data_IF_421842870729
#
_entry.id   IF_421842870729
#
_cell.length_a   1.000
_cell.length_b   1.000
_cell.length_c   1.000
_cell.angle_alpha   90.00
_cell.angle_beta   90.00
_cell.angle_gamma   90.00
#
_symmetry.space_group_name_H-M   'P 1'
#
loop_
_entity.id
_entity.type
_entity.pdbx_description
1 polymer ?
#
# COMPACT_ATOMS: atom_id res chain seq x y z
N UNK A 1 -48.01 -61.16 2.07
CA UNK A 1 -47.81 -59.66 2.79
C UNK A 1 -46.52 -59.67 3.63
N UNK A 2 -46.13 -60.90 3.84
CA UNK A 2 -44.94 -60.81 4.84
C UNK A 2 -43.20 -60.80 4.07
N UNK A 3 -43.61 -61.34 2.99
CA UNK A 3 -41.92 -61.52 2.49
C UNK A 3 -42.04 -59.91 1.81
N UNK A 4 -43.03 -58.73 1.64
CA UNK A 4 -42.68 -57.76 1.26
C UNK A 4 -42.13 -57.16 2.42
N UNK A 5 -42.40 -57.29 3.64
CA UNK A 5 -42.30 -56.81 4.84
C UNK A 5 -40.72 -56.85 5.40
N UNK A 6 -40.67 -58.42 4.81
CA UNK A 6 -39.01 -58.80 5.58
C UNK A 6 -38.02 -58.26 4.11
N UNK A 7 -38.57 -58.20 3.36
CA UNK A 7 -37.42 -57.36 2.41
C UNK A 7 -37.40 -55.91 2.47
N UNK A 8 -38.14 -55.19 3.11
CA UNK A 8 -37.81 -54.02 3.50
C UNK A 8 -37.19 -53.95 4.49
N UNK A 9 -37.57 -54.93 5.79
CA UNK A 9 -36.29 -54.97 6.62
C UNK A 9 -34.87 -54.78 6.41
N UNK A 10 -34.78 -55.43 5.90
CA UNK A 10 -33.56 -56.05 4.82
C UNK A 10 -33.29 -54.93 4.41
N UNK A 11 -33.59 -54.54 3.63
CA UNK A 11 -33.04 -53.38 2.53
C UNK A 11 -32.68 -52.04 3.75
N UNK A 12 -33.97 -52.05 4.88
CA UNK A 12 -33.15 -50.74 5.83
C UNK A 12 -32.07 -51.28 6.49
N UNK A 13 -32.04 -52.20 6.56
CA UNK A 13 -30.53 -52.87 7.89
C UNK A 13 -29.63 -52.81 7.29
N UNK A 14 -29.40 -52.93 5.41
CA UNK A 14 -28.61 -52.78 4.80
C UNK A 14 -28.07 -51.25 4.52
N UNK A 15 -29.35 -50.37 4.13
CA UNK A 15 -28.73 -49.07 4.05
C UNK A 15 -27.88 -48.30 5.35
N UNK A 16 -28.69 -48.69 6.34
CA UNK A 16 -28.27 -48.03 7.62
C UNK A 16 -26.75 -48.93 8.39
N UNK A 17 -26.68 -49.68 7.92
CA UNK A 17 -25.23 -50.88 7.86
C UNK A 17 -24.15 -49.90 7.04
N UNK A 18 -24.25 -49.97 5.89
CA UNK A 18 -23.44 -48.96 4.59
C UNK A 18 -23.39 -47.76 5.34
N UNK A 19 -24.60 -47.07 5.74
CA UNK A 19 -24.33 -45.54 6.40
C UNK A 19 -23.26 -45.81 7.55
N UNK A 20 -23.33 -46.34 8.76
CA UNK A 20 -22.78 -46.35 9.95
C UNK A 20 -21.22 -46.49 9.27
N UNK A 21 -20.76 -47.51 8.06
CA UNK A 21 -19.72 -47.87 7.88
C UNK A 21 -19.15 -46.90 6.93
N UNK A 22 -19.81 -45.99 6.06
CA UNK A 22 -19.31 -44.52 5.62
C UNK A 22 -19.13 -43.69 6.46
N UNK A 23 -20.26 -43.66 7.72
CA UNK A 23 -19.77 -42.21 8.96
C UNK A 23 -18.86 -43.15 9.72
N UNK A 24 -18.66 -43.89 9.98
CA UNK A 24 -16.96 -44.14 10.07
C UNK A 24 -15.82 -44.18 9.44
N UNK A 25 -15.80 -44.33 8.31
CA UNK A 25 -15.26 -44.30 7.79
C UNK A 25 -14.51 -42.85 7.09
N UNK A 26 -15.40 -42.00 7.17
CA UNK A 26 -15.46 -40.22 7.21
C UNK A 26 -14.97 -40.00 8.68
N UNK A 27 -15.19 -40.69 9.66
CA UNK A 27 -14.83 -40.03 11.19
C UNK A 27 -13.27 -40.47 11.29
N UNK A 28 -13.19 -41.70 10.07
CA UNK A 28 -11.31 -42.19 10.59
C UNK A 28 -10.32 -41.52 9.40
N UNK A 29 -11.21 -40.84 8.22
CA UNK A 29 -10.23 -40.71 7.20
C UNK A 29 -9.81 -39.03 7.96
N UNK A 30 -8.76 -38.96 8.46
CA UNK A 30 -7.66 -37.79 7.90
C UNK A 30 -6.59 -37.53 9.07
N UNK A 31 -5.77 -38.71 9.52
CA UNK A 31 -5.10 -37.91 10.46
C UNK A 31 -4.20 -37.68 10.13
N UNK A 32 -3.51 -36.94 8.32
CA UNK A 32 -2.46 -36.49 8.08
C UNK A 32 -2.12 -35.22 9.20
N UNK A 33 -0.91 -34.75 9.76
CA UNK A 33 0.06 -33.90 9.72
C UNK A 33 0.80 -33.13 8.81
N UNK A 34 0.21 -31.88 8.13
CA UNK A 34 1.22 -31.27 7.14
C UNK A 34 1.45 -29.98 7.38
N UNK A 35 3.06 -30.60 7.68
CA UNK A 35 4.34 -29.36 7.86
C UNK A 35 4.90 -29.08 6.30
N UNK A 36 4.81 -27.80 6.51
CA UNK A 36 6.00 -27.43 4.95
C UNK A 36 6.36 -26.18 4.64
N UNK A 37 7.40 -25.94 5.09
CA UNK A 37 8.26 -25.04 4.76
C UNK A 37 8.81 -24.43 3.77
N UNK A 38 8.62 -23.13 2.94
CA UNK A 38 8.81 -22.64 2.29
C UNK A 38 9.26 -21.36 1.81
N UNK A 39 10.55 -21.23 1.42
CA UNK A 39 11.18 -19.85 1.25
C UNK A 39 9.99 -19.05 -0.54
N UNK A 40 9.39 -17.76 0.23
CA UNK A 40 8.50 -17.63 -0.83
C UNK A 40 9.07 -17.22 -1.83
N UNK A 41 8.48 -17.34 -3.28
CA UNK A 41 9.17 -16.67 -4.39
C UNK A 41 8.66 -15.09 -4.48
N UNK A 42 9.55 -14.67 -4.65
CA UNK A 42 9.67 -13.05 -5.00
C UNK A 42 8.94 -12.54 -6.22
N UNK A 43 8.35 -11.37 -6.37
CA UNK A 43 7.03 -11.60 -7.24
C UNK A 43 7.53 -10.31 -8.04
N UNK A 44 7.90 -10.00 -9.22
CA UNK A 44 8.59 -8.71 -9.63
C UNK A 44 7.28 -8.29 -10.35
N UNK A 45 6.96 -6.99 -10.88
CA UNK A 45 6.13 -6.74 -11.71
C UNK A 45 6.82 -4.91 -12.20
N UNK A 46 6.94 -5.46 -13.64
CA UNK A 46 7.54 -4.20 -14.15
C UNK A 46 6.64 -2.70 -14.33
N UNK A 47 7.04 -1.87 -13.86
CA UNK A 47 5.90 -0.03 -14.15
C UNK A 47 6.89 -0.01 -15.35
N UNK A 48 5.94 1.09 -15.43
CA UNK A 48 6.20 2.36 -16.64
C UNK A 48 7.58 2.71 -16.78
N UNK A 49 8.03 2.52 -17.61
CA UNK A 49 9.79 3.29 -17.64
C UNK A 49 10.72 1.99 -17.13
N UNK A 50 11.72 2.51 -16.54
CA UNK A 50 13.04 1.00 -15.53
C UNK A 50 12.87 1.24 -14.16
N UNK A 51 11.35 1.81 -13.85
CA UNK A 51 11.31 0.77 -12.57
C UNK A 51 10.28 -0.17 -12.48
N UNK A 52 10.56 -1.09 -11.14
CA UNK A 52 10.01 -2.44 -10.96
C UNK A 52 9.44 -2.37 -9.47
N UNK A 53 8.55 -3.04 -9.30
CA UNK A 53 7.78 -3.32 -7.91
C UNK A 53 7.93 -4.42 -7.68
N UNK A 54 8.86 -5.17 -6.87
CA UNK A 54 9.47 -6.27 -6.15
C UNK A 54 8.32 -6.67 -4.81
N UNK A 55 7.91 -7.57 -4.70
CA UNK A 55 6.99 -7.94 -3.51
C UNK A 55 7.97 -9.25 -3.15
N UNK A 56 8.28 -9.13 -2.35
CA UNK A 56 9.37 -10.51 -1.11
C UNK A 56 8.60 -10.66 -0.24
N UNK A 57 7.68 -12.00 -0.44
CA UNK A 57 6.91 -13.08 0.53
C UNK A 57 7.55 -13.67 1.06
N UNK A 58 8.89 -13.40 1.30
CA UNK A 58 9.65 -14.26 2.55
C UNK A 58 10.11 -15.30 3.01
N UNK A 59 9.72 -15.51 4.02
CA UNK A 59 9.14 -17.50 4.11
C UNK A 59 8.13 -17.62 4.92
N UNK A 60 7.58 -18.77 4.46
CA UNK A 60 6.21 -19.44 4.63
C UNK A 60 6.50 -20.61 5.14
N UNK A 61 5.72 -20.69 6.36
CA UNK A 61 5.52 -22.33 6.88
C UNK A 61 3.93 -22.33 6.65
N UNK A 62 3.66 -23.69 6.32
CA UNK A 62 2.21 -24.17 6.48
C UNK A 62 2.33 -25.21 6.85
N UNK A 63 1.35 -25.49 8.46
CA UNK A 63 1.11 -26.37 9.35
C UNK A 63 -0.03 -26.55 9.50
N UNK A 64 -0.90 -28.45 9.13
CA UNK A 64 -1.86 -28.37 9.75
C UNK A 64 -1.75 -29.38 11.24
N UNK A 65 -2.39 -28.50 12.24
CA UNK A 65 -2.07 -28.54 14.04
C UNK A 65 -3.57 -29.65 13.92
N UNK A 66 -3.06 -31.39 14.60
CA UNK A 66 -4.48 -31.83 15.17
C UNK A 66 -4.71 -31.25 16.38
N UNK A 67 -5.85 -31.18 16.60
CA UNK A 67 -6.08 -30.37 18.01
C UNK A 67 -6.14 -31.14 19.28
N UNK A 68 -6.09 -30.81 20.02
CA UNK A 68 -5.34 -31.29 21.71
C UNK A 68 -7.25 -32.30 21.73
N UNK A 69 -6.92 -33.63 22.02
CA UNK A 69 -7.91 -34.52 21.73
C UNK A 69 -9.26 -33.95 22.78
N UNK A 70 -9.47 -32.74 23.50
CA UNK A 70 -10.81 -32.32 23.57
C UNK A 70 -11.59 -31.65 22.99
N UNK A 71 -10.75 -30.89 21.93
CA UNK A 71 -11.49 -29.74 21.77
C UNK A 71 -11.64 -30.58 20.25
N UNK A 72 -11.22 -31.58 19.52
CA UNK A 72 -11.14 -32.41 18.39
C UNK A 72 -12.80 -33.13 18.54
N UNK A 73 -13.65 -33.26 19.21
CA UNK A 73 -14.90 -33.80 19.54
C UNK A 73 -16.10 -33.24 19.34
N UNK A 74 -15.46 -31.64 19.17
CA UNK A 74 -16.34 -31.02 18.92
C UNK A 74 -16.38 -29.85 17.83
N UNK A 75 -15.04 -29.77 17.14
CA UNK A 75 -14.76 -28.78 15.70
C UNK A 75 -15.19 -29.53 14.60
N UNK A 76 -16.49 -28.84 13.83
CA UNK A 76 -16.84 -28.79 12.40
C UNK A 76 -15.83 -28.69 11.46
N UNK A 77 -14.71 -27.79 12.18
CA UNK A 77 -13.67 -27.57 10.95
C UNK A 77 -12.27 -28.15 11.10
N UNK A 78 -11.99 -28.51 9.95
CA UNK A 78 -10.10 -28.68 9.81
C UNK A 78 -9.33 -26.87 9.91
N UNK A 79 -8.24 -27.20 10.50
CA UNK A 79 -7.86 -26.00 10.68
C UNK A 79 -6.25 -25.81 9.88
N UNK A 80 -6.43 -24.95 8.98
CA UNK A 80 -4.78 -25.26 8.37
C UNK A 80 -4.20 -23.80 8.89
N UNK A 81 -2.81 -23.75 9.58
CA UNK A 81 -1.88 -22.57 9.69
C UNK A 81 -1.00 -22.16 8.63
N UNK A 82 -0.71 -20.73 8.11
CA UNK A 82 -0.15 -20.46 7.37
C UNK A 82 0.23 -18.81 8.06
N UNK A 83 1.90 -19.20 8.04
CA UNK A 83 2.51 -18.04 8.97
C UNK A 83 3.85 -17.42 8.08
N UNK A 84 3.98 -16.63 7.40
CA UNK A 84 4.74 -15.95 6.92
C UNK A 84 5.75 -15.15 7.69
N UNK A 85 7.32 -14.90 7.47
CA UNK A 85 7.91 -13.80 7.95
C UNK A 85 8.53 -13.42 6.82
N UNK A 86 8.97 -12.26 7.51
CA UNK A 86 10.33 -11.44 6.43
C UNK A 86 9.75 -10.54 4.91
N UNK A 87 7.86 -10.55 5.14
CA UNK A 87 7.76 -10.09 3.75
C UNK A 87 7.39 -8.31 3.67
N UNK A 88 8.10 -8.11 2.34
CA UNK A 88 8.39 -6.99 2.34
C UNK A 88 8.10 -6.24 0.86
N UNK A 89 7.59 -5.00 0.50
CA UNK A 89 7.58 -4.67 -0.83
C UNK A 89 7.85 -3.02 -1.25
N UNK A 90 8.72 -3.19 -2.25
CA UNK A 90 9.20 -2.01 -2.71
C UNK A 90 9.62 -1.82 -3.82
N UNK A 91 9.89 -0.53 -4.63
CA UNK A 91 10.45 -0.62 -6.05
C UNK A 91 11.73 0.12 -6.23
N UNK A 92 12.42 -0.62 -7.43
CA UNK A 92 13.49 -0.89 -7.70
C UNK A 92 13.58 0.27 -8.98
N UNK A 93 14.02 1.18 -9.07
CA UNK A 93 14.30 2.09 -9.96
C UNK A 93 15.73 1.42 -10.93
N UNK A 94 15.80 0.55 -12.10
CA UNK A 94 16.43 0.24 -12.91
C UNK A 94 17.46 1.56 -13.54
N UNK A 95 18.29 2.05 -12.79
CA UNK A 95 19.47 3.11 -13.37
C UNK A 95 20.33 2.39 -13.83
N UNK A 96 20.64 1.35 -14.78
CA UNK A 96 21.67 0.66 -14.89
C UNK A 96 21.75 0.05 -16.22
N UNK A 97 21.06 0.33 -17.34
CA UNK A 97 21.56 -0.31 -18.34
C UNK A 97 22.92 -0.16 -18.22
N UNK A 98 23.83 -1.15 -17.60
CA UNK A 98 25.21 -1.24 -18.08
C UNK A 98 25.68 -1.22 -16.43
N UNK A 99 25.82 -2.38 -15.74
CA UNK A 99 27.48 -2.70 -15.10
C UNK A 99 26.51 -3.99 -14.18
N UNK A 100 27.19 -5.16 -15.46
CA UNK A 100 26.94 -6.73 -15.07
C UNK A 100 25.90 -7.77 -15.01
N UNK A 101 25.46 -8.03 -15.65
CA UNK A 101 26.55 -9.99 -16.12
C UNK A 101 25.99 -10.48 -14.18
N UNK A 102 25.47 -11.38 -14.24
CA UNK A 102 25.16 -12.43 -13.01
C UNK A 102 26.56 -12.61 -12.76
N UNK A 103 26.73 -12.71 -11.25
CA UNK A 103 27.29 -13.44 -10.26
C UNK A 103 26.94 -14.26 -9.32
N UNK A 104 27.04 -15.58 -9.91
CA UNK A 104 27.04 -16.61 -9.02
C UNK A 104 27.89 -16.71 -8.26
N UNK A 105 27.37 -17.50 -7.21
CA UNK A 105 27.67 -17.42 -5.65
C UNK A 105 28.10 -16.54 -4.45
N UNK A 106 26.91 -16.88 -3.44
CA UNK A 106 27.03 -16.45 -2.48
C UNK A 106 28.45 -17.03 -1.38
N UNK A 107 29.03 -16.15 -1.12
CA UNK A 107 29.76 -16.79 0.42
C UNK A 107 30.62 -15.74 1.24
N UNK A 108 30.02 -15.83 2.18
CA UNK A 108 30.25 -14.74 3.71
C UNK A 108 31.29 -13.60 3.12
N UNK A 109 31.14 -12.34 3.24
CA UNK A 109 32.25 -11.39 4.08
C UNK A 109 31.44 -10.10 4.22
N UNK A 110 30.84 -9.58 5.50
CA UNK A 110 31.44 -8.44 6.00
C UNK A 110 30.56 -7.50 5.20
N UNK A 111 29.79 -6.37 5.97
CA UNK A 111 28.76 -5.45 5.88
C UNK A 111 29.87 -4.33 5.51
N UNK A 112 29.59 -3.71 4.59
CA UNK A 112 30.22 -2.62 4.29
C UNK A 112 28.97 -1.22 4.71
N UNK A 113 28.92 -0.16 5.58
CA UNK A 113 28.10 0.46 5.58
C UNK A 113 27.22 1.48 4.49
N UNK A 114 26.26 2.60 4.91
CA UNK A 114 25.23 2.91 4.18
C UNK A 114 25.92 3.78 3.28
N UNK A 115 26.62 3.44 2.31
CA UNK A 115 26.32 4.17 0.85
C UNK A 115 26.10 3.93 -0.31
N UNK A 116 24.27 2.99 -0.36
CA UNK A 116 23.60 3.04 -1.69
C UNK A 116 22.88 3.73 -1.60
N UNK A 117 23.06 4.55 -2.89
CA UNK A 117 22.52 5.62 -3.35
C UNK A 117 20.86 5.52 -2.55
N UNK A 118 19.95 6.47 -1.88
CA UNK A 118 18.71 6.00 -1.04
C UNK A 118 17.69 6.48 -2.21
N UNK A 119 18.08 6.71 -3.55
CA UNK A 119 17.29 6.95 -4.61
C UNK A 119 17.30 6.16 -5.50
N UNK A 120 17.45 4.72 -5.39
CA UNK A 120 17.43 3.67 -6.13
C UNK A 120 16.51 3.06 -5.81
N UNK A 121 16.15 2.91 -4.06
CA UNK A 121 15.06 1.94 -3.12
C UNK A 121 13.56 2.78 -2.95
N UNK A 122 12.67 2.49 -2.89
CA UNK A 122 11.25 2.83 -2.21
C UNK A 122 10.81 2.16 -1.38
N UNK A 123 10.88 1.45 -0.37
CA UNK A 123 9.96 1.04 0.28
C UNK A 123 8.63 1.20 0.22
N UNK A 124 7.82 0.59 0.48
CA UNK A 124 6.29 0.77 0.42
C UNK A 124 6.14 -0.21 1.50
N UNK A 125 6.40 -1.09 1.84
CA UNK A 125 6.07 -2.47 2.93
C UNK A 125 7.31 -2.53 3.93
N UNK A 126 7.42 -2.40 5.20
CA UNK A 126 8.69 -3.15 5.60
C UNK A 126 8.51 -3.76 5.89
N UNK A 127 9.77 -4.82 6.75
CA UNK A 127 9.53 -6.57 6.65
C UNK A 127 8.49 -6.89 7.65
N UNK A 128 7.29 -7.38 7.50
CA UNK A 128 6.32 -7.89 8.57
C UNK A 128 6.42 -9.48 8.34
N UNK A 129 5.39 -9.87 9.41
CA UNK A 129 4.95 -11.36 9.63
C UNK A 129 3.26 -10.90 9.84
N UNK A 130 2.68 -12.32 9.01
CA UNK A 130 1.48 -12.45 9.26
C UNK A 130 1.29 -13.80 9.43
N UNK A 131 -0.12 -14.13 10.47
CA UNK A 131 -0.44 -15.39 9.92
C UNK A 131 -1.59 -15.33 9.75
N UNK A 132 -2.14 -16.48 8.91
CA UNK A 132 -3.66 -16.91 8.18
C UNK A 132 -3.96 -18.30 8.80
N UNK A 133 -5.24 -18.15 9.47
CA UNK A 133 -5.82 -19.77 9.68
C UNK A 133 -6.93 -19.90 9.24
N UNK A 134 -7.12 -21.31 8.29
CA UNK A 134 -8.34 -21.30 7.38
C UNK A 134 -8.56 -22.44 7.94
N UNK A 135 -10.07 -22.45 8.31
CA UNK A 135 -11.25 -23.44 8.71
C UNK A 135 -11.61 -23.70 7.90
N UNK A 136 -11.48 -25.18 7.14
CA UNK A 136 -12.26 -25.75 6.21
C UNK A 136 -13.53 -26.72 7.18
N UNK A 137 -15.33 -26.44 6.86
CA UNK A 137 -15.94 -27.54 6.82
C UNK A 137 -15.29 -29.00 6.46
N UNK A 138 -15.52 -30.17 7.33
CA UNK A 138 -15.75 -31.14 7.55
C UNK A 138 -16.50 -32.04 5.88
N UNK A 139 -17.65 -31.04 7.02
CA UNK A 139 -19.13 -31.98 6.41
C UNK A 139 -19.90 -30.35 6.56
N UNK A 140 -20.63 -30.62 4.70
CA UNK A 140 -21.37 -29.44 4.51
C UNK A 140 -22.47 -29.30 5.90
N UNK A 141 -22.81 -27.68 6.28
CA UNK A 141 -23.48 -27.10 7.23
C UNK A 141 -24.56 -26.31 6.40
N UNK A 142 -25.83 -26.72 6.69
CA UNK A 142 -26.73 -25.19 6.39
C UNK A 142 -26.61 -24.27 6.99
N UNK A 143 -26.31 -24.63 8.25
CA UNK A 143 -25.94 -23.11 9.20
C UNK A 143 -24.57 -22.06 9.49
N UNK A 144 -23.37 -23.10 8.38
CA UNK A 144 -22.16 -22.69 8.78
C UNK A 144 -21.50 -22.26 7.50
N UNK A 145 -20.28 -21.95 7.74
CA UNK A 145 -19.56 -21.45 5.94
C UNK A 145 -18.90 -22.66 6.09
N UNK A 146 -19.02 -22.80 4.46
CA UNK A 146 -17.50 -23.84 4.05
C UNK A 146 -16.09 -23.80 4.12
N UNK A 147 -15.87 -22.21 4.78
CA UNK A 147 -14.33 -21.96 4.54
C UNK A 147 -14.71 -20.44 5.56
N UNK A 148 -13.36 -20.37 6.40
CA UNK A 148 -13.48 -19.59 7.26
C UNK A 148 -11.71 -19.05 7.29
N UNK A 149 -11.43 -17.91 6.91
CA UNK A 149 -10.45 -17.67 7.03
C UNK A 149 -10.23 -16.37 7.92
N UNK A 150 -8.66 -16.32 9.16
CA UNK A 150 -8.87 -15.47 9.73
C UNK A 150 -7.09 -15.10 9.38
N UNK A 151 -7.00 -13.55 9.55
CA UNK A 151 -5.74 -12.89 9.18
C UNK A 151 -5.28 -12.44 10.78
N UNK A 152 -3.81 -12.65 11.03
CA UNK A 152 -3.14 -11.88 12.28
C UNK A 152 -2.03 -11.27 12.03
N UNK A 153 -2.26 -10.10 11.57
CA UNK A 153 -0.73 -9.31 11.14
C UNK A 153 -0.45 -8.60 12.85
N UNK A 154 0.64 -9.02 13.17
CA UNK A 154 1.01 -8.37 14.47
C UNK A 154 1.97 -7.24 14.40
N UNK A 155 2.21 -6.49 13.89
CA UNK A 155 2.69 -5.24 13.25
C UNK A 155 2.91 -4.68 11.06
N UNK A 156 2.43 -3.95 10.60
CA UNK A 156 2.54 -3.42 9.67
C UNK A 156 2.87 -2.19 9.38
N UNK A 157 4.20 -1.84 9.08
CA UNK A 157 4.44 -0.59 8.83
C UNK A 157 4.65 -0.47 7.02
N UNK A 158 3.40 0.25 6.79
CA UNK A 158 2.88 1.15 5.26
C UNK A 158 4.11 2.33 5.07
N UNK A 159 4.78 2.64 4.17
CA UNK A 159 5.66 3.82 4.05
C UNK A 159 4.75 4.37 2.82
N UNK A 160 3.95 5.86 3.17
CA UNK A 160 2.98 6.76 2.82
C UNK A 160 3.14 7.95 2.24
N UNK A 161 3.63 8.02 1.10
CA UNK A 161 3.51 9.83 0.68
C UNK A 161 3.19 9.84 -0.81
N UNK A 162 2.82 11.07 -1.46
CA UNK A 162 2.23 11.25 -3.01
C UNK A 162 3.11 10.53 -4.00
N UNK A 163 4.25 10.55 -3.74
CA UNK A 163 5.05 9.49 -5.07
C UNK A 163 5.31 8.18 -4.81
N UNK A 164 4.92 7.86 -3.42
CA UNK A 164 4.70 6.10 -3.47
C UNK A 164 3.51 5.71 -3.52
N UNK A 165 1.86 6.74 -3.26
CA UNK A 165 1.11 6.44 -3.79
C UNK A 165 0.93 6.38 -5.54
N UNK A 166 1.58 7.75 -6.25
CA UNK A 166 1.29 7.62 -7.46
C UNK A 166 1.81 5.95 -8.12
N UNK A 167 2.85 5.25 -7.70
CA UNK A 167 3.67 4.15 -7.74
C UNK A 167 2.71 3.62 -7.69
N UNK A 168 1.80 2.75 -6.31
CA UNK A 168 0.61 2.07 -5.92
C UNK A 168 -0.46 2.30 -7.40
N UNK A 169 -1.04 3.41 -7.71
CA UNK A 169 -1.97 3.51 -8.35
C UNK A 169 -1.57 2.62 -9.88
N UNK A 170 -0.05 3.28 -10.38
CA UNK A 170 0.54 2.64 -11.84
C UNK A 170 0.81 1.25 -11.67
N UNK A 171 0.79 0.73 -10.57
CA UNK A 171 1.04 -0.86 -10.34
C UNK A 171 -0.36 -1.29 -10.11
N UNK A 172 -1.79 -0.51 -9.77
CA UNK A 172 -2.62 -1.08 -9.71
C UNK A 172 -3.33 -1.27 -11.59
N UNK A 173 -2.78 -0.35 -11.97
CA UNK A 173 -3.35 -0.24 -13.50
C UNK A 173 -3.00 -1.02 -14.53
N UNK A 174 -1.44 -1.65 -14.05
CA UNK A 174 -0.86 -2.91 -14.98
C UNK A 174 -1.37 -3.81 -14.40
N UNK A 175 -2.17 -4.50 -13.15
CA UNK A 175 -2.52 -5.09 -12.75
C UNK A 175 -3.78 -5.57 -12.90
N UNK A 176 -4.87 -4.33 -13.39
CA UNK A 176 -5.85 -4.49 -14.10
C UNK A 176 -5.90 -4.43 -15.59
N UNK A 177 -5.08 -3.72 -16.35
CA UNK A 177 -4.71 -4.62 -17.38
C UNK A 177 -4.75 -5.96 -18.37
N UNK A 178 -3.36 -6.74 -17.19
CA UNK A 178 -3.56 -8.18 -17.33
C UNK A 178 -4.66 -8.60 -17.23
N UNK A 179 -6.10 -8.38 -16.34
CA UNK A 179 -7.16 -8.81 -15.98
C UNK A 179 -8.17 -8.59 -17.30
N UNK A 180 -8.17 -7.78 -17.85
CA UNK A 180 -8.53 -6.79 -19.53
C UNK A 180 -8.03 -7.74 -21.00
N UNK A 181 -7.49 -8.69 -20.93
CA UNK A 181 -7.23 -8.87 -22.46
C UNK A 181 -7.43 -10.21 -22.85
N UNK A 182 -9.41 -10.25 -22.88
CA UNK A 182 -10.06 -10.73 -23.74
C UNK A 182 -10.42 -9.73 -25.35
N UNK A 183 -9.64 -9.84 -26.52
CA UNK A 183 -10.62 -8.55 -27.74
C UNK A 183 -10.79 -7.04 -27.14
N UNK A 184 -9.72 -6.45 -27.54
CA UNK A 184 -9.88 -5.38 -28.63
C UNK A 184 -8.30 -4.65 -28.83
N UNK A 185 -8.01 -4.65 -30.09
CA UNK A 185 -7.61 -3.57 -30.77
C UNK A 185 -8.00 -2.42 -30.82
N UNK A 186 -7.82 -1.33 -29.30
CA UNK A 186 -8.44 -0.25 -29.42
C UNK A 186 -7.28 0.26 -29.32
N UNK A 187 -6.99 1.46 -30.79
CA UNK A 187 -6.70 2.60 -30.64
C UNK A 187 -5.73 3.30 -29.47
N UNK A 188 -4.06 2.92 -29.65
CA UNK A 188 -3.05 4.10 -29.33
C UNK A 188 -3.58 5.44 -28.27
N UNK A 189 -3.65 4.65 -26.89
CA UNK A 189 -3.95 5.73 -25.97
C UNK A 189 -2.36 5.77 -26.43
N UNK A 190 -2.41 7.20 -26.97
CA UNK A 190 -1.45 7.96 -26.43
C UNK A 190 -2.02 9.29 -25.09
N UNK A 191 -2.48 8.50 -24.16
CA UNK A 191 -3.32 9.23 -22.86
C UNK A 191 -1.46 9.48 -22.42
N UNK A 192 -1.13 11.30 -22.67
CA UNK A 192 0.09 11.43 -22.52
C UNK A 192 0.31 11.59 -21.23
N UNK A 193 1.32 11.04 -20.62
CA UNK A 193 1.43 10.98 -19.50
C UNK A 193 1.67 12.37 -18.89
N UNK A 194 0.36 12.84 -18.20
CA UNK A 194 -0.02 14.32 -18.04
C UNK A 194 0.62 14.04 -16.48
N UNK A 195 1.47 14.73 -15.98
CA UNK A 195 2.03 14.58 -14.73
C UNK A 195 0.52 14.79 -13.56
N UNK A 196 0.97 14.21 -12.31
CA UNK A 196 -0.23 13.87 -11.12
C UNK A 196 -1.14 15.29 -10.79
N UNK A 197 -0.20 16.65 -11.07
CA UNK A 197 -0.80 18.54 -10.91
C UNK A 197 -2.17 18.70 -12.66
N UNK A 198 -2.32 17.89 -13.28
CA UNK A 198 -3.16 17.94 -14.50
C UNK A 198 -3.92 17.23 -14.46
N UNK A 199 -5.76 17.61 -14.28
CA UNK A 199 -5.67 18.88 -14.75
C UNK A 199 -5.29 19.45 -13.85
N UNK A 200 -4.87 21.22 -13.76
CA UNK A 200 -4.58 22.35 -12.27
C UNK A 200 -5.91 22.82 -11.96
N UNK A 201 -6.76 22.58 -11.14
CA UNK A 201 -7.59 23.71 -10.24
C UNK A 201 -7.24 25.38 -10.64
N UNK A 202 -5.71 25.31 -10.19
CA UNK A 202 -5.12 27.07 -9.92
C UNK A 202 -3.96 26.64 -10.07
N UNK A 203 -2.86 27.57 -11.10
CA UNK A 203 -1.46 27.53 -10.98
C UNK A 203 -0.98 28.92 -10.93
N UNK A 204 0.49 28.88 -10.75
CA UNK A 204 1.14 29.90 -10.44
C UNK A 204 2.21 30.26 -10.26
N UNK A 205 3.25 31.25 -10.85
CA UNK A 205 4.52 31.34 -10.08
C UNK A 205 4.21 31.73 -8.89
N UNK A 206 5.32 31.54 -8.09
CA UNK A 206 5.65 31.78 -6.68
C UNK A 206 7.06 31.90 -6.54
N UNK A 207 6.82 32.22 -5.04
CA UNK A 207 8.33 32.16 -4.27
C UNK A 207 7.60 31.10 -3.16
N UNK A 208 8.70 30.08 -2.70
CA UNK A 208 8.46 29.38 -1.29
C UNK A 208 9.80 29.58 -0.30
N UNK A 209 9.01 29.50 1.14
CA UNK A 209 10.35 29.68 1.55
C UNK A 209 11.08 28.31 2.14
N UNK A 210 12.02 28.02 1.77
CA UNK A 210 13.10 26.88 2.08
C UNK A 210 13.99 26.87 3.55
N UNK A 211 13.82 25.83 4.33
CA UNK A 211 14.75 25.94 5.15
C UNK A 211 16.01 25.14 4.96
N UNK A 212 17.67 25.79 4.90
CA UNK A 212 18.59 24.97 4.63
C UNK A 212 19.19 25.03 5.86
N UNK A 213 20.72 24.68 5.42
CA UNK A 213 21.88 24.31 6.39
C UNK A 213 21.87 23.31 7.32
N UNK A 214 22.83 23.17 8.02
CA UNK A 214 22.81 22.32 9.11
C UNK A 214 21.96 22.38 10.28
N UNK A 215 21.09 21.87 10.52
CA UNK A 215 19.97 22.02 11.39
C UNK A 215 19.40 22.67 11.15
N UNK A 216 18.67 22.80 9.67
CA UNK A 216 17.23 23.92 9.38
C UNK A 216 17.57 25.49 9.61
N UNK A 217 18.66 25.99 10.09
CA UNK A 217 19.03 26.86 10.77
C UNK A 217 18.85 28.64 9.75
N UNK A 218 18.77 28.08 8.47
CA UNK A 218 18.79 29.00 7.60
C UNK A 218 17.37 29.17 6.84
N UNK A 219 16.84 30.34 6.17
CA UNK A 219 15.54 30.35 5.44
C UNK A 219 15.78 30.96 4.42
N UNK A 220 15.78 30.89 3.15
CA UNK A 220 15.65 31.43 1.87
C UNK A 220 14.33 31.19 0.96
N UNK A 221 13.90 32.36 0.55
CA UNK A 221 13.42 31.97 -1.04
C UNK A 221 13.57 31.68 -1.67
N UNK A 222 12.75 30.48 -2.25
CA UNK A 222 13.17 29.97 -3.84
C UNK A 222 11.74 30.20 -4.62
N UNK A 223 12.52 30.89 -5.99
CA UNK A 223 11.42 30.55 -7.23
C UNK A 223 10.33 29.29 -7.67
N UNK A 224 9.30 29.10 -7.78
CA UNK A 224 8.64 27.98 -7.82
C UNK A 224 7.10 28.48 -8.20
N UNK A 225 6.87 27.34 -9.38
CA UNK A 225 5.74 27.35 -9.94
C UNK A 225 4.69 26.11 -8.95
N UNK A 226 3.55 26.92 -8.44
CA UNK A 226 2.89 26.35 -7.71
C UNK A 226 1.34 25.79 -8.16
N UNK A 227 1.13 24.43 -8.11
CA UNK A 227 -0.12 23.74 -8.82
C UNK A 227 -1.27 23.43 -7.59
N UNK A 228 -2.22 23.85 -7.65
CA UNK A 228 -3.40 23.19 -6.87
C UNK A 228 -4.41 22.04 -7.89
N UNK A 229 -4.62 20.96 -7.47
CA UNK A 229 -5.07 19.83 -8.63
C UNK A 229 -6.09 18.85 -7.48
N UNK A 230 -6.90 18.94 -7.59
CA UNK A 230 -7.77 17.90 -6.50
C UNK A 230 -7.89 18.79 -5.14
N UNK A 231 -7.66 17.42 -4.06
CA UNK A 231 -7.21 17.98 -2.77
C UNK A 231 -5.63 17.79 -2.44
N UNK A 232 -4.41 18.38 -3.74
CA UNK A 232 -2.94 18.45 -3.43
C UNK A 232 -2.84 19.54 -3.64
N UNK A 233 -1.97 19.89 -3.45
CA UNK A 233 -1.20 21.42 -3.58
C UNK A 233 0.24 20.65 -3.60
N UNK A 234 0.85 21.37 -5.08
CA UNK A 234 2.43 20.66 -5.34
C UNK A 234 3.17 21.96 -5.24
N UNK A 235 4.41 22.09 -5.14
CA UNK A 235 5.70 22.84 -5.67
C UNK A 235 6.73 22.16 -6.47
N UNK A 236 6.33 22.72 -7.62
CA UNK A 236 7.53 22.81 -9.01
C UNK A 236 8.36 23.46 -8.68
N UNK A 237 9.58 22.99 -9.52
CA UNK A 237 10.42 23.90 -9.84
C UNK A 237 10.01 24.91 -11.02
N UNK A 238 9.95 24.75 -11.89
CA UNK A 238 9.21 25.75 -12.98
C UNK A 238 8.03 25.42 -13.30
N UNK A 239 7.06 25.44 -14.51
CA UNK A 239 5.77 25.03 -14.95
C UNK A 239 5.81 23.56 -15.88
N UNK A 240 7.46 24.06 -16.51
CA UNK A 240 7.40 22.96 -17.03
C UNK A 240 7.92 21.41 -16.85
N UNK A 241 8.35 21.56 -15.38
CA UNK A 241 9.33 20.28 -14.78
C UNK A 241 8.35 19.28 -14.75
N UNK A 242 8.57 17.66 -14.92
CA UNK A 242 8.16 16.93 -14.52
C UNK A 242 8.33 15.81 -13.28
N UNK A 243 8.76 16.80 -12.42
CA UNK A 243 8.22 16.15 -10.98
C UNK A 243 8.46 17.46 -10.29
N UNK A 244 7.62 17.10 -8.88
CA UNK A 244 7.64 18.22 -7.57
C UNK A 244 8.31 18.22 -7.02
N UNK A 245 8.87 19.14 -6.17
CA UNK A 245 9.80 19.79 -4.96
C UNK A 245 9.14 19.08 -4.04
N UNK A 246 8.25 19.65 -3.36
CA UNK A 246 7.35 19.40 -2.49
C UNK A 246 5.81 19.22 -3.09
N UNK A 247 5.12 18.06 -2.15
CA UNK A 247 4.02 18.50 -2.37
C UNK A 247 2.92 17.66 -0.87
N UNK A 248 1.58 18.43 -0.70
CA UNK A 248 0.96 18.54 0.56
C UNK A 248 -0.14 18.20 0.11
N UNK A 249 -1.03 17.07 0.94
CA UNK A 249 -2.83 16.89 1.11
C UNK A 249 -3.54 18.38 2.00
N UNK A 250 -4.31 18.85 0.76
CA UNK A 250 -4.88 19.80 1.94
C UNK A 250 -6.18 19.62 2.88
N UNK A 251 -5.97 18.11 3.25
CA UNK A 251 -7.03 17.22 4.24
C UNK A 251 -6.12 17.52 5.69
N UNK A 252 -7.09 17.98 6.42
CA UNK A 252 -6.27 18.53 8.37
C UNK A 252 -5.31 19.55 8.59
N UNK A 253 -5.41 20.12 7.28
CA UNK A 253 -4.34 21.92 7.43
C UNK A 253 -5.27 22.71 7.47
N UNK A 254 -4.52 23.71 7.62
CA UNK A 254 -5.56 25.12 8.37
C UNK A 254 -4.35 26.32 7.32
N UNK A 255 -5.21 27.33 6.72
CA UNK A 255 -4.16 28.07 5.83
C UNK A 255 -4.89 29.49 6.15
N UNK A 256 -3.72 30.11 6.43
CA UNK A 256 -3.52 31.45 6.99
C UNK A 256 -2.32 32.42 6.76
N UNK A 257 -2.85 34.19 6.57
CA UNK A 257 -2.10 34.38 6.47
C UNK A 257 -0.67 35.05 7.14
N UNK A 258 0.04 35.59 6.60
CA UNK A 258 1.74 35.19 7.38
C UNK A 258 1.99 36.87 7.48
N UNK A 259 1.99 37.47 8.46
CA UNK A 259 2.48 38.90 9.03
C UNK A 259 4.06 39.16 8.14
N UNK A 260 4.61 39.89 7.69
CA UNK A 260 5.53 39.97 7.04
C UNK A 260 6.80 40.40 7.66
N UNK A 261 6.50 41.00 9.02
CA UNK A 261 7.82 40.81 10.52
C UNK A 261 8.14 39.31 10.46
N UNK A 262 7.19 38.27 10.24
CA UNK A 262 7.73 37.22 10.11
C UNK A 262 8.52 35.80 9.74
N UNK A 263 8.63 37.09 8.39
CA UNK A 263 9.30 36.25 6.77
C UNK A 263 9.99 37.10 5.99
N UNK A 264 10.97 37.73 7.06
CA UNK A 264 11.55 38.75 6.04
C UNK A 264 11.27 39.97 5.60
N UNK A 265 10.16 40.46 5.64
CA UNK A 265 9.64 41.84 5.33
C UNK A 265 8.42 41.46 3.93
N UNK A 266 8.31 40.11 3.63
CA UNK A 266 7.46 39.64 2.40
C UNK A 266 6.17 39.83 2.70
N UNK A 267 5.68 40.55 1.90
CA UNK A 267 4.38 40.91 1.82
C UNK A 267 3.05 40.39 1.80
N UNK A 268 3.05 39.34 0.67
CA UNK A 268 1.88 38.85 0.41
C UNK A 268 2.51 37.31 0.27
N UNK A 269 2.53 36.66 1.93
CA UNK A 269 2.95 35.51 1.90
C UNK A 269 1.48 34.96 2.34
N UNK A 270 1.65 33.25 2.24
CA UNK A 270 0.44 32.40 2.81
C UNK A 270 0.84 31.37 3.25
N UNK A 271 1.01 31.03 4.50
CA UNK A 271 1.13 29.70 5.08
C UNK A 271 0.26 28.55 5.06
N UNK A 272 0.50 27.26 4.90
CA UNK A 272 -0.30 26.10 4.89
C UNK A 272 0.65 25.23 5.92
N UNK A 273 -0.11 24.70 7.04
CA UNK A 273 0.39 23.59 8.16
C UNK A 273 -0.84 22.94 8.21
N UNK A 274 -0.45 22.26 9.42
CA UNK A 274 -1.53 20.83 10.31
C UNK A 274 -2.46 21.77 10.94
N UNK A 275 -4.03 21.15 10.93
CA UNK A 275 -4.69 21.80 11.88
C UNK A 275 -4.50 21.96 13.17
N UNK A 276 -4.78 22.83 14.01
CA UNK A 276 -4.41 23.16 15.24
C UNK A 276 -3.52 23.24 15.43
N UNK A 277 -2.20 23.20 15.05
CA UNK A 277 -0.51 24.00 15.12
C UNK A 277 -0.59 25.58 15.80
N UNK A 278 -0.34 25.87 16.41
CA UNK A 278 0.23 27.40 17.01
C UNK A 278 0.45 28.02 15.65
N UNK A 279 0.40 28.88 15.46
CA UNK A 279 0.37 29.80 14.47
C UNK A 279 2.04 30.37 14.38
N UNK A 280 2.57 30.61 15.27
CA UNK A 280 3.54 31.17 15.90
C UNK A 280 4.91 29.81 15.74
N UNK A 281 4.82 28.78 16.27
CA UNK A 281 5.35 27.57 16.54
C UNK A 281 5.52 26.92 14.80
N UNK A 282 4.04 27.44 13.99
CA UNK A 282 3.98 26.81 12.66
C UNK A 282 5.11 27.46 11.88
N UNK A 283 5.20 28.80 11.79
CA UNK A 283 5.81 29.45 11.13
C UNK A 283 7.38 29.01 11.36
N UNK A 284 8.33 28.63 12.74
CA UNK A 284 9.19 27.90 12.81
C UNK A 284 9.23 26.42 12.09
N UNK A 285 8.39 25.89 12.01
CA UNK A 285 8.06 24.93 11.62
C UNK A 285 8.32 24.25 10.00
N UNK A 286 10.14 23.34 10.03
CA UNK A 286 10.05 22.78 8.64
C UNK A 286 9.29 22.31 7.68
N UNK A 287 7.87 21.61 8.40
CA UNK A 287 7.09 21.23 7.84
C UNK A 287 5.91 22.24 7.42
N UNK A 288 5.67 23.45 7.52
CA UNK A 288 4.74 24.34 7.16
C UNK A 288 5.20 24.68 5.66
N UNK A 289 4.37 25.05 4.67
CA UNK A 289 4.59 25.30 3.46
C UNK A 289 4.09 27.19 3.34
N UNK A 290 4.99 28.00 3.32
CA UNK A 290 5.23 29.04 3.35
C UNK A 290 5.28 29.54 2.25
N UNK A 291 4.67 30.38 0.96
CA UNK A 291 4.65 30.68 -0.36
C UNK A 291 4.12 32.33 -0.60
N UNK A 292 4.87 32.79 -0.95
CA UNK A 292 4.72 34.77 -1.72
C UNK A 292 4.19 34.14 -2.76
N UNK A 293 3.49 35.49 -3.27
CA UNK A 293 2.84 35.65 -4.37
C UNK A 293 3.28 36.83 -4.97
N UNK A 294 2.88 37.30 -6.35
CA UNK A 294 3.38 38.46 -7.18
C UNK A 294 2.39 40.12 -5.79
N UNK A 295 1.78 40.03 -6.11
CA UNK A 295 0.89 40.90 -5.48
C UNK A 295 -0.52 40.41 -4.68
N UNK A 296 -1.14 41.42 -3.58
CA UNK A 296 -2.26 40.98 -3.01
C UNK A 296 -3.75 40.30 -3.56
N UNK A 297 -3.85 40.35 -4.89
CA UNK A 297 -4.76 40.02 -5.93
C UNK A 297 -4.76 38.48 -6.15
N UNK A 298 -3.27 38.22 -6.02
CA UNK A 298 -3.21 36.82 -6.40
C UNK A 298 -3.10 35.90 -5.52
N UNK A 299 -2.58 36.97 -3.99
CA UNK A 299 -2.56 36.49 -2.79
C UNK A 299 -4.35 36.11 -2.29
N UNK A 300 -4.85 37.04 -2.37
CA UNK A 300 -6.27 36.69 -1.49
C UNK A 300 -6.84 35.49 -2.68
N UNK A 301 -7.04 35.76 -4.08
CA UNK A 301 -7.62 34.37 -5.19
C UNK A 301 -6.77 33.10 -4.35
N UNK A 302 -5.37 32.69 -4.42
CA UNK A 302 -4.72 31.77 -3.40
C UNK A 302 -5.30 31.44 -2.25
N UNK A 303 -5.63 32.42 -1.29
CA UNK A 303 -6.05 32.64 -0.12
C UNK A 303 -7.61 31.77 0.22
N UNK A 304 -8.49 32.42 -0.84
CA UNK A 304 -9.70 31.67 -1.16
C UNK A 304 -9.94 30.62 -1.68
N UNK A 305 -8.93 30.10 -2.76
CA UNK A 305 -9.24 28.65 -3.17
C UNK A 305 -8.73 27.31 -2.62
N UNK A 306 -7.41 28.35 -1.89
CA UNK A 306 -6.53 27.20 -0.67
C UNK A 306 -7.75 27.06 0.41
N UNK A 307 -8.12 27.77 0.82
CA UNK A 307 -9.12 27.28 2.15
C UNK A 307 -10.28 26.53 1.98
N UNK A 308 -10.61 26.70 0.63
CA UNK A 308 -11.80 26.28 0.09
C UNK A 308 -11.54 24.68 0.01
N UNK A 309 -10.00 24.42 -0.70
CA UNK A 309 -9.84 23.02 -0.78
C UNK A 309 -9.64 22.28 0.53
N UNK A 310 -9.38 22.93 1.53
CA UNK A 310 -8.97 22.27 2.83
C UNK A 310 -10.76 21.98 3.20
N UNK A 311 -11.74 22.87 3.04
CA UNK A 311 -13.30 22.25 3.32
C UNK A 311 -13.71 21.28 2.60
N UNK A 312 -13.34 21.14 1.30
CA UNK A 312 -13.37 19.58 -0.03
C UNK A 312 -12.54 18.60 0.97
N UNK A 313 -11.57 18.91 1.61
CA UNK A 313 -10.49 17.49 1.76
C UNK A 313 -11.06 17.19 2.97
N UNK A 314 -11.58 17.82 3.86
CA UNK A 314 -12.48 17.47 5.52
C UNK A 314 -13.49 16.54 5.28
#
# INVERSE_FOLDING_TARGET
METATALQIKLEQVTRRAQEQLQMVLEEQSRFGLEIDLDAPKVRIPLIGSEQFVLDLGHFTLHTRDGTRDEERQSLYSRFYIAGRDMAAFLVCDVAEGIYSAPENLSHSVLPGPTADANQFCSLLDRCGMSVIIDQIKVPHPSYPSTRVSFQVPNLDIHFSPKRYCKIVELLGVVYQLKGNNNEESSSYENGNLAPWHPADLAGDARTLVWRGLGYSLAEWHTCHVVLSGMYLYILESELSQNYQRCCSMASRQVFDVPSANVGGSLYSIAVCSRGADIQKALESTSTLIVEFHDEIEKANWMKVLVQATYRAS
#
